data_IF_250562988982
#
_entry.id   IF_250562988982
#
_cell.length_a   1.000
_cell.length_b   1.000
_cell.length_c   1.000
_cell.angle_alpha   90.00
_cell.angle_beta   90.00
_cell.angle_gamma   90.00
#
_symmetry.space_group_name_H-M   'P 1'
#
loop_
_entity.id
_entity.type
_entity.pdbx_description
1 polymer ?
#
# COMPACT_ATOMS: atom_id res chain seq x y z
N UNK A 1 -18.42 -3.40 20.10
CA UNK A 1 -17.95 -2.10 20.81
C UNK A 1 -17.19 -1.34 20.61
N UNK A 2 -16.65 -1.30 19.47
CA UNK A 2 -15.89 -0.38 18.42
C UNK A 2 -16.80 -0.11 17.47
N UNK A 3 -17.01 1.80 17.07
CA UNK A 3 -17.22 1.86 15.94
C UNK A 3 -16.38 1.92 14.87
N UNK A 4 -17.08 1.86 13.58
CA UNK A 4 -16.70 2.01 12.77
C UNK A 4 -15.33 3.21 12.16
N UNK A 5 -15.52 4.25 13.17
CA UNK A 5 -14.87 5.54 13.41
C UNK A 5 -13.50 5.05 13.70
N UNK A 6 -13.73 4.30 15.01
CA UNK A 6 -12.54 3.84 15.82
C UNK A 6 -11.79 3.32 15.31
N UNK A 7 -12.51 2.43 14.35
CA UNK A 7 -11.12 1.49 13.32
C UNK A 7 -10.48 1.74 11.98
N UNK A 8 -11.73 2.66 11.89
CA UNK A 8 -11.12 4.18 10.82
C UNK A 8 -9.82 5.01 11.34
N UNK A 9 -9.80 5.65 12.28
CA UNK A 9 -8.75 6.49 13.28
C UNK A 9 -7.56 5.39 13.70
N UNK A 10 -7.82 4.34 13.57
CA UNK A 10 -6.62 3.05 14.33
C UNK A 10 -6.12 2.98 12.77
N UNK A 11 -6.62 2.65 11.91
CA UNK A 11 -5.87 1.96 10.77
C UNK A 11 -5.49 3.38 10.31
N UNK A 12 -5.61 4.63 10.19
CA UNK A 12 -4.81 5.83 9.65
C UNK A 12 -3.77 5.98 10.92
N UNK A 13 -4.05 5.81 12.05
CA UNK A 13 -3.10 5.97 12.84
C UNK A 13 -1.66 4.78 12.72
N UNK A 14 -2.18 3.69 12.52
CA UNK A 14 -1.01 2.59 12.31
C UNK A 14 -0.52 2.86 10.83
N UNK A 15 -1.09 3.77 9.91
CA UNK A 15 -0.63 3.94 8.72
C UNK A 15 0.27 5.05 8.75
N UNK A 16 0.26 6.37 9.65
CA UNK A 16 0.28 7.34 9.82
C UNK A 16 2.19 6.78 10.53
N UNK A 17 1.81 6.01 11.66
CA UNK A 17 3.24 5.98 12.13
C UNK A 17 4.23 4.99 11.23
N UNK A 18 3.39 3.88 10.81
CA UNK A 18 4.46 3.09 9.75
C UNK A 18 5.12 3.81 8.74
N UNK A 19 4.43 4.65 7.80
CA UNK A 19 5.11 5.79 7.21
C UNK A 19 6.14 6.64 8.03
N UNK A 20 6.03 7.29 9.00
CA UNK A 20 6.71 8.05 10.02
C UNK A 20 7.88 7.29 10.83
N UNK A 21 7.87 6.09 10.90
CA UNK A 21 8.84 4.81 10.80
C UNK A 21 9.78 4.84 10.01
N UNK A 22 9.63 5.22 8.69
CA UNK A 22 11.02 5.27 7.63
C UNK A 22 11.65 6.56 7.65
N UNK A 23 11.72 7.16 8.56
CA UNK A 23 12.64 8.29 8.70
C UNK A 23 14.03 7.48 9.69
N UNK A 24 13.11 6.82 10.81
CA UNK A 24 14.06 6.89 11.94
C UNK A 24 14.80 5.28 11.54
N UNK A 25 14.17 4.36 10.56
CA UNK A 25 14.81 3.47 9.96
C UNK A 25 15.82 3.47 9.07
N UNK A 26 15.88 4.98 8.28
CA UNK A 26 17.30 5.29 7.61
C UNK A 26 18.38 5.40 8.16
N UNK A 27 18.56 5.77 9.75
CA UNK A 27 19.31 5.65 10.68
C UNK A 27 19.92 5.03 10.95
N UNK A 28 19.70 4.05 11.18
CA UNK A 28 20.04 2.64 11.46
C UNK A 28 20.91 1.95 10.58
N UNK A 29 20.90 2.12 8.95
CA UNK A 29 21.54 1.40 7.28
C UNK A 29 21.26 0.14 7.68
N UNK A 30 20.12 -0.65 8.50
CA UNK A 30 19.73 -1.86 8.37
C UNK A 30 18.57 -2.34 7.33
N UNK A 31 18.35 -3.27 7.11
CA UNK A 31 16.79 -3.76 6.34
C UNK A 31 15.50 -4.00 6.90
N UNK A 32 15.98 -4.49 8.79
CA UNK A 32 14.68 -4.56 9.28
C UNK A 32 14.19 -3.49 9.90
N UNK A 33 14.32 -2.96 10.16
CA UNK A 33 13.40 -1.75 10.29
C UNK A 33 12.85 -0.93 9.44
N UNK A 34 13.29 -1.23 8.02
CA UNK A 34 12.17 -0.67 7.47
C UNK A 34 11.16 -1.71 6.78
N UNK A 35 11.92 -2.99 7.04
CA UNK A 35 10.43 -3.95 7.17
C UNK A 35 9.29 -4.03 8.14
N UNK A 36 9.76 -3.66 9.42
CA UNK A 36 8.83 -3.44 9.98
C UNK A 36 8.52 -2.13 9.89
N UNK A 37 8.65 -0.97 9.99
CA UNK A 37 7.54 0.18 9.00
C UNK A 37 6.99 -0.36 8.08
N UNK A 38 7.14 -0.69 7.10
CA UNK A 38 6.15 -1.28 5.94
C UNK A 38 5.36 -1.91 6.56
N UNK A 39 5.82 -3.30 7.62
CA UNK A 39 4.57 -4.42 8.05
C UNK A 39 3.31 -3.46 9.17
N UNK A 40 4.08 -2.63 10.00
CA UNK A 40 3.08 -1.72 10.50
C UNK A 40 2.32 -0.70 9.11
N UNK A 41 2.97 -0.01 8.51
CA UNK A 41 2.12 0.57 7.47
C UNK A 41 1.25 -0.34 6.79
N UNK A 42 1.36 -1.50 6.03
CA UNK A 42 0.03 -2.51 5.64
C UNK A 42 -0.67 -2.72 6.34
N UNK A 43 -0.33 -3.39 7.40
CA UNK A 43 -2.00 -3.48 8.56
C UNK A 43 -2.43 -2.47 9.03
N UNK A 44 -1.96 -0.91 8.88
CA UNK A 44 -2.59 0.47 9.27
C UNK A 44 -4.02 0.42 7.72
N UNK A 45 -3.14 -0.18 6.36
CA UNK A 45 -3.87 -0.21 5.40
C UNK A 45 -4.86 -1.32 5.81
N UNK A 46 -5.15 -2.54 5.85
CA UNK A 46 -5.73 -3.75 5.88
C UNK A 46 -6.58 -3.28 7.15
N UNK A 47 -6.51 -2.42 7.91
CA UNK A 47 -7.87 -1.74 8.97
C UNK A 47 -8.70 -0.82 8.82
N UNK A 48 -7.91 -0.06 7.46
CA UNK A 48 -8.86 1.07 6.90
C UNK A 48 -9.90 0.39 5.79
N UNK A 49 -8.95 -0.86 5.24
CA UNK A 49 -10.36 -1.31 3.97
C UNK A 49 -10.90 -2.21 4.67
N UNK A 50 -10.76 -2.59 5.70
CA UNK A 50 -11.69 -3.32 6.44
C UNK A 50 -12.75 -2.77 6.76
N UNK A 51 -12.61 -1.16 7.49
CA UNK A 51 -13.28 -0.35 8.84
C UNK A 51 -14.33 0.07 7.36
N UNK A 52 -13.98 1.13 6.74
CA UNK A 52 -14.19 1.79 5.72
C UNK A 52 -15.25 1.20 4.42
N UNK A 53 -15.15 -0.14 4.24
CA UNK A 53 -15.19 -0.59 2.55
C UNK A 53 -17.26 -0.78 3.76
N UNK A 54 -17.69 -1.46 4.85
CA UNK A 54 -18.65 -1.58 5.61
C UNK A 54 -19.58 -0.12 6.00
N UNK A 55 -18.38 0.39 6.30
CA UNK A 55 -18.82 1.71 6.73
C UNK A 55 -19.75 2.74 5.73
N UNK A 56 -18.90 2.48 4.37
CA UNK A 56 -19.90 3.05 3.17
C UNK A 56 -20.77 2.47 2.17
N UNK A 57 -21.03 0.95 2.91
CA UNK A 57 -22.31 0.24 2.51
C UNK A 57 -23.52 0.55 3.74
N UNK A 58 -22.86 0.81 4.65
CA UNK A 58 -23.94 1.13 5.79
C UNK A 58 -24.52 2.44 5.57
N UNK A 59 -23.64 3.40 4.93
CA UNK A 59 -24.83 4.44 5.02
C UNK A 59 -25.45 4.68 3.53
N UNK A 60 -26.88 5.39 3.89
CA UNK A 60 -27.85 5.59 2.98
C UNK A 60 -28.37 4.45 2.76
N UNK A 61 -29.15 4.07 1.85
CA UNK A 61 -30.32 2.91 1.69
C UNK A 61 -29.40 2.06 0.35
N UNK A 62 -29.96 0.78 1.17
CA UNK A 62 -29.46 -1.06 0.58
C UNK A 62 -29.73 -0.72 -1.00
N UNK A 63 -30.50 -0.47 -1.68
CA UNK A 63 -30.43 -0.22 -3.06
C UNK A 63 -29.55 0.24 -3.75
N UNK A 64 -28.75 1.73 -3.32
CA UNK A 64 -27.81 2.34 -3.25
C UNK A 64 -26.72 2.08 -2.69
N UNK A 65 -26.30 1.04 -2.22
CA UNK A 65 -25.04 0.37 -1.18
C UNK A 65 -23.76 0.27 -2.35
N UNK A 66 -24.31 -0.72 -3.05
CA UNK A 66 -23.18 -0.92 -4.61
C UNK A 66 -22.61 0.02 -5.05
N UNK A 67 -23.78 0.92 -5.17
CA UNK A 67 -23.11 1.98 -6.65
C UNK A 67 -22.18 2.80 -5.48
N UNK A 68 -22.49 3.05 -4.36
CA UNK A 68 -21.57 3.65 -3.52
C UNK A 68 -20.22 3.46 -3.34
N UNK A 69 -20.03 2.03 -3.17
CA UNK A 69 -18.97 1.34 -2.51
C UNK A 69 -17.87 1.43 -3.97
N UNK A 70 -18.79 1.22 -5.12
CA UNK A 70 -18.00 0.89 -6.42
C UNK A 70 -17.51 2.76 -7.34
N UNK A 71 -18.16 2.82 -6.73
CA UNK A 71 -17.70 4.53 -6.68
C UNK A 71 -16.82 5.01 -6.10
N UNK A 72 -16.65 4.53 -4.68
CA UNK A 72 -15.53 5.27 -3.48
C UNK A 72 -14.14 4.05 -4.51
N UNK A 73 -14.38 2.87 -4.71
CA UNK A 73 -13.28 2.17 -5.15
C UNK A 73 -13.02 2.54 -6.40
N UNK A 74 -13.26 2.89 -7.21
CA UNK A 74 -13.01 4.19 -8.13
C UNK A 74 -11.61 4.79 -8.12
N UNK A 75 -11.94 4.96 -6.96
CA UNK A 75 -10.78 6.08 -6.49
C UNK A 75 -9.06 5.09 -6.29
N UNK A 76 -9.08 3.87 -6.24
CA UNK A 76 -8.16 3.36 -6.08
C UNK A 76 -7.55 3.10 -7.41
N UNK A 77 -8.08 2.97 -8.50
CA UNK A 77 -6.60 3.33 -9.78
C UNK A 77 -6.60 4.73 -10.47
N UNK A 78 -7.29 5.67 -9.82
CA UNK A 78 -6.42 6.50 -9.84
C UNK A 78 -5.26 7.18 -9.19
N UNK A 79 -5.79 6.83 -8.08
CA UNK A 79 -4.61 6.49 -6.69
C UNK A 79 -3.45 5.81 -7.12
N UNK A 80 -3.24 4.35 -7.48
CA UNK A 80 -2.48 4.22 -8.31
C UNK A 80 -1.67 4.50 -9.70
N UNK A 81 -2.14 5.09 -10.23
CA UNK A 81 -1.71 6.23 -12.00
C UNK A 81 -1.08 7.14 -11.44
N UNK A 82 -1.42 7.50 -10.39
CA UNK A 82 -1.06 8.87 -9.55
C UNK A 82 0.55 8.75 -8.94
N UNK A 83 0.23 7.66 -8.18
CA UNK A 83 1.68 7.17 -7.63
C UNK A 83 2.68 6.85 -8.31
N UNK A 84 2.27 6.11 -9.19
CA UNK A 84 3.22 5.89 -10.37
C UNK A 84 4.03 6.82 -11.31
N UNK A 85 3.14 7.86 -11.47
CA UNK A 85 3.65 9.03 -11.82
C UNK A 85 4.79 9.76 -11.09
N UNK A 86 4.72 9.95 -9.69
CA UNK A 86 5.40 10.38 -8.61
C UNK A 86 6.51 9.48 -8.66
N UNK A 87 6.03 8.27 -8.50
CA UNK A 87 7.54 7.23 -8.67
C UNK A 87 8.34 7.78 -9.61
N UNK A 88 7.75 7.81 -10.73
CA UNK A 88 8.73 7.97 -12.04
C UNK A 88 9.40 8.84 -11.99
N UNK A 89 8.88 10.39 -12.09
CA UNK A 89 9.43 11.43 -12.16
C UNK A 89 10.16 12.31 -11.31
N UNK A 90 9.56 11.27 -9.55
CA UNK A 90 10.26 12.20 -8.66
C UNK A 90 11.19 11.22 -7.68
N UNK A 91 10.98 9.49 -8.21
CA UNK A 91 11.48 8.62 -7.52
C UNK A 91 12.87 8.30 -8.48
N UNK A 92 12.63 7.47 -9.47
CA UNK A 92 13.61 7.01 -10.28
C UNK A 92 14.78 7.98 -10.71
N UNK A 93 14.01 9.34 -11.43
CA UNK A 93 14.58 10.38 -12.15
C UNK A 93 16.16 11.19 -10.92
N UNK A 94 15.47 10.77 -9.72
CA UNK A 94 16.59 10.89 -8.84
C UNK A 94 17.74 10.31 -7.76
N UNK A 95 17.05 8.75 -7.91
CA UNK A 95 17.96 7.60 -8.19
C UNK A 95 19.48 7.49 -8.61
N UNK A 96 20.76 7.48 -7.93
CA UNK A 96 21.89 7.16 -8.52
C UNK A 96 21.94 5.76 -9.32
N UNK A 97 22.02 5.91 -10.84
CA UNK A 97 21.83 5.27 -11.81
C UNK A 97 23.25 4.02 -12.08
N UNK A 98 23.97 4.11 -10.74
CA UNK A 98 24.50 3.12 -10.92
C UNK A 98 24.29 1.66 -10.86
N UNK A 99 24.44 0.42 -11.41
CA UNK A 99 23.94 -0.63 -11.33
C UNK A 99 24.70 -1.46 -10.30
N UNK A 100 24.10 -2.76 -9.54
CA UNK A 100 24.65 -3.26 -8.56
C UNK A 100 26.25 -3.52 -8.84
N UNK A 101 26.74 -4.25 -10.01
CA UNK A 101 28.28 -4.39 -10.05
C UNK A 101 28.76 -3.09 -9.96
N UNK A 102 28.76 -1.71 -10.59
CA UNK A 102 29.57 -0.63 -10.13
C UNK A 102 29.50 -0.35 -8.62
N UNK A 103 28.45 -0.11 -8.23
CA UNK A 103 28.33 0.04 -6.45
C UNK A 103 28.74 -1.07 -5.73
N UNK A 104 29.61 -2.34 -6.24
CA UNK A 104 30.40 -3.22 -5.60
C UNK A 104 31.72 -2.82 -5.55
N UNK A 105 31.93 -2.16 -6.65
CA UNK A 105 33.36 -1.57 -7.04
C UNK A 105 33.81 -0.46 -5.95
N UNK A 106 32.79 0.23 -5.22
CA UNK A 106 32.75 1.43 -4.00
C UNK A 106 33.20 1.06 -3.40
N UNK A 107 34.18 2.06 -2.79
CA UNK A 107 34.86 2.12 -1.44
C UNK A 107 33.59 2.33 -0.54
N UNK A 108 33.69 2.12 1.29
CA UNK A 108 32.99 1.75 1.91
C UNK A 108 31.82 3.10 2.56
N UNK A 109 33.12 4.31 2.10
CA UNK A 109 32.46 5.42 2.59
C UNK A 109 31.32 6.18 1.51
N UNK A 110 32.21 5.91 0.10
CA UNK A 110 31.44 6.61 -1.06
C UNK A 110 29.99 5.69 -1.28
N UNK A 111 30.35 4.04 -0.81
CA UNK A 111 29.06 3.44 -0.91
C UNK A 111 27.87 3.73 -0.13
N UNK A 112 28.31 4.46 1.46
CA UNK A 112 27.53 4.73 2.27
C UNK A 112 26.71 6.47 1.59
N UNK A 113 27.69 7.21 1.02
CA UNK A 113 27.00 8.23 0.53
C UNK A 113 25.81 8.31 -0.17
N UNK A 114 26.20 7.11 -1.49
CA UNK A 114 25.52 6.84 -2.14
C UNK A 114 23.58 6.04 -1.97
N UNK A 115 24.09 5.60 -0.88
CA UNK A 115 23.11 4.67 -0.23
C UNK A 115 22.14 5.53 0.36
N UNK A 116 22.66 6.59 1.34
CA UNK A 116 22.29 7.75 2.56
C UNK A 116 21.45 8.72 0.92
N UNK A 117 21.86 9.19 0.19
CA UNK A 117 21.34 10.29 -0.98
C UNK A 117 20.26 9.07 -1.26
N UNK A 118 20.30 7.54 -1.89
CA UNK A 118 19.20 7.24 -2.94
C UNK A 118 17.99 6.93 -1.42
N UNK A 119 18.30 6.21 -0.11
CA UNK A 119 17.52 6.27 0.81
C UNK A 119 16.58 7.55 1.16
N UNK A 120 17.16 8.52 0.92
CA UNK A 120 16.58 10.13 0.94
C UNK A 120 15.60 10.70 0.33
N UNK A 121 15.65 9.94 -0.89
CA UNK A 121 15.20 10.38 -2.22
C UNK A 121 13.93 8.94 -1.86
N UNK A 122 13.94 7.90 -1.62
CA UNK A 122 12.95 6.75 -1.28
C UNK A 122 12.05 7.13 -0.43
N UNK A 123 12.50 7.61 0.86
CA UNK A 123 11.69 7.86 2.03
C UNK A 123 10.92 9.59 2.00
N UNK A 124 10.83 9.95 0.96
CA UNK A 124 10.45 11.74 1.06
C UNK A 124 8.91 11.48 0.65
N UNK A 125 8.28 10.59 -0.43
CA UNK A 125 7.05 10.40 -0.35
C UNK A 125 6.80 9.54 1.30
N UNK A 126 7.57 8.54 1.37
CA UNK A 126 6.67 8.10 3.01
C UNK A 126 6.16 9.14 3.88
N UNK A 127 7.23 10.05 4.38
CA UNK A 127 7.04 11.29 5.05
C UNK A 127 6.32 12.15 4.33
N UNK A 128 5.92 12.22 3.24
CA UNK A 128 4.68 13.65 2.68
C UNK A 128 3.61 12.60 2.69
N UNK A 129 3.40 11.33 2.42
CA UNK A 129 2.23 10.52 2.79
C UNK A 129 1.78 10.25 4.00
N UNK A 130 2.76 10.10 4.94
CA UNK A 130 2.61 10.01 6.56
C UNK A 130 2.01 11.60 7.19
N UNK A 131 2.43 12.05 6.32
CA UNK A 131 2.13 13.89 7.02
C UNK A 131 0.47 13.65 6.77
N UNK A 132 0.08 13.49 5.07
CA UNK A 132 -1.17 13.62 4.61
C UNK A 132 -2.24 12.97 5.68
N UNK A 133 -1.76 11.69 6.21
CA UNK A 133 -2.73 11.02 6.24
C UNK A 133 -2.54 11.07 7.85
N UNK A 134 -1.64 11.81 8.59
CA UNK A 134 -2.09 12.72 9.93
C UNK A 134 -2.91 13.72 9.96
N UNK A 135 -2.95 14.44 9.21
CA UNK A 135 -3.98 15.83 8.52
C UNK A 135 -5.35 14.87 8.42
N UNK A 136 -5.65 13.58 7.52
CA UNK A 136 -6.48 13.17 7.67
C UNK A 136 -7.34 12.55 8.83
N UNK A 137 -6.67 11.96 9.33
CA UNK A 137 -6.62 11.28 11.06
C UNK A 137 -7.08 12.32 11.54
N UNK A 138 -6.82 13.76 11.95
CA UNK A 138 -7.23 14.89 12.50
C UNK A 138 -8.46 15.35 12.18
N UNK A 139 -8.83 15.25 10.15
CA UNK A 139 -9.98 15.59 9.94
C UNK A 139 -11.04 14.95 10.87
N UNK A 140 -11.06 13.22 10.51
CA UNK A 140 -11.78 12.10 10.73
C UNK A 140 -12.09 12.00 12.17
N UNK A 141 -10.77 12.78 13.21
CA UNK A 141 -11.62 12.64 14.81
C UNK A 141 -12.12 13.89 14.68
N UNK A 142 -12.37 14.69 14.25
CA UNK A 142 -12.74 15.81 14.51
C UNK A 142 -14.40 15.92 13.80
N UNK A 143 -14.30 15.39 12.75
CA UNK A 143 -15.62 14.50 11.97
C UNK A 143 -16.71 13.99 12.37
N UNK A 144 -17.71 14.78 12.77
CA UNK A 144 -18.82 13.99 13.10
C UNK A 144 -19.67 12.89 12.15
N UNK A 145 -19.27 11.44 11.98
CA UNK A 145 -19.65 10.59 11.57
C UNK A 145 -20.85 9.60 11.79
N UNK A 146 -21.90 9.73 11.16
CA UNK A 146 -23.41 9.04 10.94
C UNK A 146 -22.66 7.49 12.15
N UNK A 147 -23.68 7.72 13.24
CA UNK A 147 -23.79 6.05 13.44
C UNK A 147 -24.70 4.90 12.97
N UNK A 148 -24.81 4.82 11.92
CA UNK A 148 -25.45 3.88 11.60
C UNK A 148 -24.77 2.90 11.16
N UNK A 149 -25.21 1.91 11.60
CA UNK A 149 -24.74 0.08 11.64
C UNK A 149 -24.14 -0.14 13.12
N UNK A 150 -23.84 0.97 13.76
CA UNK A 150 -23.54 0.61 15.34
C UNK A 150 -24.42 -0.17 16.07
N UNK A 151 -25.12 -1.27 15.62
CA UNK A 151 -26.35 -2.11 16.60
C UNK A 151 -25.01 -2.64 17.26
N UNK A 152 -24.62 -2.64 18.61
CA UNK A 152 -24.11 -3.08 19.36
C UNK A 152 -24.49 -4.87 19.77
N UNK A 153 -23.58 -5.83 18.76
CA UNK A 153 -23.50 -7.29 18.85
C UNK A 153 -22.22 -7.39 19.96
N UNK A 154 -22.28 -7.95 20.81
CA UNK A 154 -21.07 -8.44 21.52
C UNK A 154 -20.52 -9.36 20.34
N UNK A 155 -19.25 -9.35 20.12
CA UNK A 155 -18.38 -10.22 18.96
C UNK A 155 -17.72 -11.38 19.78
N UNK A 156 -18.22 -12.74 20.22
CA UNK A 156 -18.35 -13.79 20.32
C UNK A 156 -16.99 -14.42 19.47
N UNK A 157 -15.99 -14.29 19.58
CA UNK A 157 -14.82 -14.28 18.91
C UNK A 157 -14.40 -15.66 18.53
N UNK A 158 -14.47 -16.62 19.30
CA UNK A 158 -14.84 -17.96 18.83
C UNK A 158 -15.78 -18.43 18.35
N UNK A 159 -16.78 -18.20 18.83
CA UNK A 159 -18.54 -18.77 18.04
C UNK A 159 -18.62 -17.91 16.49
N UNK A 160 -17.97 -16.78 16.58
CA UNK A 160 -18.07 -16.28 15.10
C UNK A 160 -17.44 -16.94 14.07
N UNK A 161 -16.25 -16.72 14.73
CA UNK A 161 -15.31 -17.51 13.34
C UNK A 161 -14.70 -19.36 13.28
N UNK A 162 -16.40 -19.77 14.05
CA UNK A 162 -16.61 -21.10 14.07
C UNK A 162 -17.53 -21.06 12.99
N UNK A 163 -18.88 -20.19 13.44
CA UNK A 163 -19.97 -20.08 12.24
C UNK A 163 -19.09 -19.77 10.87
N UNK A 164 -18.04 -18.77 10.81
CA UNK A 164 -17.81 -18.14 8.98
C UNK A 164 -17.36 -19.62 8.81
N UNK A 165 -16.02 -20.18 9.51
CA UNK A 165 -15.43 -21.56 8.86
C UNK A 165 -16.52 -22.45 8.19
N UNK A 166 -17.80 -22.78 9.06
CA UNK A 166 -18.38 -23.68 8.99
C UNK A 166 -19.67 -23.39 7.64
N UNK A 167 -19.59 -22.12 6.83
CA UNK A 167 -20.11 -21.92 5.78
C UNK A 167 -19.38 -22.05 4.41
N UNK A 168 -19.34 -23.49 3.90
CA UNK A 168 -18.61 -23.75 2.56
C UNK A 168 -18.37 -22.66 1.52
N UNK A 169 -18.99 -21.95 0.70
CA UNK A 169 -19.04 -20.89 0.46
C UNK A 169 -17.72 -19.75 0.91
N UNK A 170 -17.93 -19.22 2.08
CA UNK A 170 -17.24 -18.83 2.46
C UNK A 170 -15.26 -19.07 2.34
N UNK A 171 -15.31 -20.45 3.15
CA UNK A 171 -13.67 -20.87 2.84
C UNK A 171 -13.40 -21.04 1.30
N UNK A 172 -14.04 -21.42 0.69
CA UNK A 172 -14.05 -21.17 -0.90
C UNK A 172 -13.59 -20.11 -1.10
N UNK A 173 -14.25 -19.22 -1.20
CA UNK A 173 -14.04 -17.61 -1.56
C UNK A 173 -12.77 -16.90 -0.87
N UNK A 174 -12.46 -17.19 0.50
CA UNK A 174 -11.54 -16.98 1.35
C UNK A 174 -9.94 -17.92 0.62
N UNK A 175 -10.04 -19.08 -0.09
CA UNK A 175 -8.91 -19.53 -0.61
C UNK A 175 -8.91 -18.90 -2.02
N UNK A 176 -9.96 -19.19 -3.12
CA UNK A 176 -9.56 -18.09 -4.06
C UNK A 176 -9.12 -16.81 -4.09
N UNK A 177 -9.38 -15.78 -2.54
CA UNK A 177 -9.40 -14.62 -2.85
C UNK A 177 -7.51 -14.95 -2.17
N UNK A 178 -7.19 -15.85 -1.62
CA UNK A 178 -5.66 -15.92 -1.25
C UNK A 178 -4.99 -16.19 -2.62
N UNK A 179 -5.13 -17.14 -3.37
CA UNK A 179 -4.39 -17.24 -5.09
C UNK A 179 -4.74 -16.50 -6.14
N UNK A 180 -5.20 -15.62 -5.87
CA UNK A 180 -6.28 -14.12 -6.86
C UNK A 180 -5.08 -13.21 -6.34
N UNK A 181 -5.33 -12.84 -4.47
CA UNK A 181 -4.15 -11.59 -4.71
C UNK A 181 -2.39 -11.89 -4.69
N UNK A 182 -2.05 -13.76 -4.17
CA UNK A 182 -1.11 -13.88 -4.50
C UNK A 182 -0.62 -13.73 -6.22
N UNK A 183 -1.24 -14.29 -7.24
CA UNK A 183 -1.03 -14.06 -8.75
C UNK A 183 -1.07 -12.70 -9.20
N UNK A 184 -1.77 -11.79 -8.40
CA UNK A 184 -1.65 -10.19 -9.12
C UNK A 184 -0.61 -9.21 -8.25
N UNK A 185 -0.11 -10.01 -7.08
CA UNK A 185 0.86 -9.39 -6.50
C UNK A 185 2.28 -9.86 -7.07
N UNK A 186 2.53 -11.18 -7.69
CA UNK A 186 3.43 -11.75 -8.52
C UNK A 186 3.49 -11.12 -9.71
N UNK A 187 2.59 -11.07 -10.57
CA UNK A 187 2.31 -10.45 -11.81
C UNK A 187 2.76 -9.16 -11.96
N UNK A 188 2.73 -8.19 -10.85
CA UNK A 188 3.21 -6.75 -10.68
C UNK A 188 4.47 -6.72 -10.51
N UNK A 189 4.89 -7.56 -9.28
CA UNK A 189 6.15 -7.65 -8.72
C UNK A 189 7.31 -8.01 -9.82
N UNK A 190 6.81 -8.94 -10.66
CA UNK A 190 8.04 -9.40 -12.03
C UNK A 190 7.61 -9.30 -13.23
N UNK A 191 6.68 -8.43 -13.90
CA UNK A 191 6.16 -7.90 -14.98
C UNK A 191 7.39 -7.28 -15.38
N UNK A 192 8.10 -6.39 -14.85
CA UNK A 192 9.14 -5.29 -15.87
C UNK A 192 10.60 -6.25 -15.51
N UNK A 193 10.63 -7.14 -14.31
CA UNK A 193 11.70 -8.03 -14.69
C UNK A 193 11.90 -9.17 -15.57
N UNK A 194 10.66 -9.49 -16.33
CA UNK A 194 9.84 -10.57 -17.09
C UNK A 194 10.61 -9.77 -18.78
N UNK A 195 9.57 -8.77 -18.49
CA UNK A 195 9.92 -7.96 -20.01
C UNK A 195 11.61 -7.62 -19.93
N UNK A 196 12.23 -7.22 -19.19
CA UNK A 196 13.60 -7.17 -19.41
C UNK A 196 14.54 -7.96 -19.85
N UNK A 197 13.82 -9.45 -18.76
CA UNK A 197 14.92 -9.99 -19.61
C UNK A 197 14.78 -10.49 -21.02
N UNK A 198 13.14 -10.44 -21.15
CA UNK A 198 12.63 -11.06 -22.87
C UNK A 198 13.28 -10.05 -23.41
N UNK A 199 13.54 -9.18 -23.52
CA UNK A 199 13.84 -7.85 -24.47
C UNK A 199 15.26 -8.17 -24.42
N UNK A 200 16.08 -8.18 -23.37
CA UNK A 200 17.86 -8.30 -23.81
C UNK A 200 18.09 -10.48 -23.92
N UNK A 201 16.94 -11.01 -24.31
CA UNK A 201 17.41 -12.35 -24.81
C UNK A 201 16.77 -11.80 -26.60
N UNK A 202 16.13 -10.87 -26.71
CA UNK A 202 15.98 -10.96 -27.81
C UNK A 202 16.89 -9.65 -28.87
N UNK A 203 18.16 -9.42 -27.98
CA UNK A 203 18.72 -7.93 -28.89
C UNK A 203 18.48 -7.05 -28.80
N UNK A 204 17.65 -6.61 -28.17
CA UNK A 204 17.04 -5.45 -27.77
C UNK A 204 17.78 -3.98 -26.68
N UNK A 205 18.45 -3.55 -27.13
CA UNK A 205 19.13 -2.49 -25.94
C UNK A 205 17.99 -2.28 -24.76
N UNK A 206 18.70 -1.91 -23.55
CA UNK A 206 17.73 -1.27 -22.44
C UNK A 206 16.92 -0.28 -22.76
N UNK A 207 17.12 0.71 -23.40
CA UNK A 207 16.63 1.95 -24.14
C UNK A 207 14.67 1.69 -24.18
N UNK A 208 14.84 -0.04 -25.05
CA UNK A 208 13.42 0.10 -25.81
C UNK A 208 12.26 -0.10 -24.41
N UNK A 209 12.83 -0.61 -23.09
CA UNK A 209 11.39 -0.91 -22.38
C UNK A 209 11.34 0.01 -21.72
N UNK A 210 11.60 1.27 -21.68
CA UNK A 210 11.17 2.67 -21.28
C UNK A 210 9.79 2.87 -21.91
N UNK A 211 9.91 2.63 -23.50
CA UNK A 211 8.50 3.08 -23.72
C UNK A 211 7.70 2.17 -23.68
N UNK A 212 7.67 0.59 -23.01
CA UNK A 212 6.75 0.20 -22.46
C UNK A 212 5.81 0.10 -20.94
N UNK A 213 6.74 1.23 -20.37
CA UNK A 213 6.09 1.55 -19.08
C UNK A 213 5.12 3.47 -19.39
N UNK A 214 5.42 3.86 -20.46
CA UNK A 214 5.05 5.42 -20.72
C UNK A 214 3.26 4.90 -21.28
N UNK A 215 2.75 4.84 -21.37
CA UNK A 215 1.68 5.42 -22.43
C UNK A 215 1.95 6.20 -23.42
N UNK A 216 2.33 6.12 -24.85
CA UNK A 216 2.15 6.99 -25.48
C UNK A 216 0.69 7.22 -25.55
N UNK A 217 1.09 8.64 -25.57
CA UNK A 217 0.39 10.05 -26.22
C UNK A 217 -0.41 9.75 -27.57
#
# INVERSE_FOLDING_TARGET
KYSYKAGILLGLGLYAVGALLFFPAKMTGSYYPFLLAYFILTCGLSFLETSSNPYILSMGTEATATRRLNLAQSFNPMGSLLGMYVAMNFIQAKLNPMDTAERAQLNPAEFAMVRDADLSVLIAPYLTIGIVILVMLVVIRFTQMPKNGDQSHSINFGPTLKRIFSIHHYREGVVAQFFYVGAQIMCWTFIIQYGTRLFMSQGMEAVSYTHLTLPTS
#
